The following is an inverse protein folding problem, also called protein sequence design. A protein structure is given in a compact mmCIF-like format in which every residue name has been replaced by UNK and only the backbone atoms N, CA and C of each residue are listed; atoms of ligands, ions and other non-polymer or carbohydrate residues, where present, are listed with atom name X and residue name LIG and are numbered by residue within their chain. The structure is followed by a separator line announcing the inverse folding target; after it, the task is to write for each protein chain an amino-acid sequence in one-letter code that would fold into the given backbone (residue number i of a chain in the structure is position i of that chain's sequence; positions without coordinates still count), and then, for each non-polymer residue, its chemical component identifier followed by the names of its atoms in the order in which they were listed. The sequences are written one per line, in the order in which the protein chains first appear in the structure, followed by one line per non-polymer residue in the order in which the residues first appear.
data_IF_497685753464
#
_entry.id   IF_497685753464
#
_cell.length_a   1.000
_cell.length_b   1.000
_cell.length_c   1.000
_cell.angle_alpha   90.00
_cell.angle_beta   90.00
_cell.angle_gamma   90.00
#
_symmetry.space_group_name_H-M   'P 1'
#
loop_
_entity.id
_entity.type
_entity.pdbx_description
1 polymer ?
#
# COMPACT_ATOMS: atom_id res chain seq x y z
N UNK A 1 -7.08 6.38 12.59
CA UNK A 1 -8.12 5.46 12.91
C UNK A 1 -7.59 5.89 14.44
N UNK A 2 -6.19 5.18 14.68
CA UNK A 2 -6.04 5.72 15.95
C UNK A 2 -6.54 7.22 16.50
N UNK A 3 -6.49 8.40 16.27
CA UNK A 3 -6.81 9.74 16.36
C UNK A 3 -8.51 9.61 16.88
N UNK A 4 -9.40 9.05 15.47
CA UNK A 4 -10.55 8.92 15.87
C UNK A 4 -11.04 7.94 17.05
N UNK A 5 -10.26 7.43 17.36
CA UNK A 5 -10.54 6.42 18.47
C UNK A 5 -9.96 7.27 19.60
N UNK A 6 -9.35 7.90 20.18
CA UNK A 6 -8.79 8.22 21.03
C UNK A 6 -10.07 10.01 21.16
N UNK A 7 -10.79 10.65 20.41
CA UNK A 7 -11.41 11.13 20.44
C UNK A 7 -12.41 10.50 20.64
N UNK A 8 -13.56 9.05 20.53
CA UNK A 8 -14.46 8.93 21.23
C UNK A 8 -13.83 8.58 22.62
N UNK A 9 -12.98 7.73 23.00
CA UNK A 9 -12.31 7.57 24.13
C UNK A 9 -12.91 8.84 25.49
N UNK A 10 -12.15 9.86 24.57
CA UNK A 10 -12.84 11.41 25.51
C UNK A 10 -14.22 11.58 25.74
N UNK A 11 -14.72 11.59 24.68
CA UNK A 11 -15.89 11.90 24.51
C UNK A 11 -16.75 10.79 25.19
N UNK A 12 -16.51 9.38 25.15
CA UNK A 12 -17.40 9.16 26.19
C UNK A 12 -16.84 8.80 27.76
N UNK A 13 -15.49 9.40 27.89
CA UNK A 13 -15.34 10.35 29.30
C UNK A 13 -16.39 11.01 29.92
N UNK A 14 -16.26 12.04 28.87
CA UNK A 14 -16.74 13.13 29.19
C UNK A 14 -18.23 12.81 29.58
N UNK A 15 -18.87 12.17 28.88
CA UNK A 15 -20.42 11.74 28.74
C UNK A 15 -20.86 11.16 30.10
N UNK A 16 -19.70 10.52 30.57
CA UNK A 16 -20.03 9.37 31.67
C UNK A 16 -19.49 9.86 32.79
N UNK A 17 -18.48 11.49 32.53
CA UNK A 17 -18.63 12.27 33.88
C UNK A 17 -19.64 13.33 34.35
N UNK A 18 -20.72 13.01 33.47
CA UNK A 18 -21.68 14.13 32.85
C UNK A 18 -21.12 15.40 33.03
N UNK A 19 -20.06 16.26 32.44
CA UNK A 19 -19.04 17.10 32.03
C UNK A 19 -19.99 18.37 31.63
N UNK A 20 -20.72 19.44 31.63
CA UNK A 20 -21.51 20.26 31.51
C UNK A 20 -21.04 21.12 30.12
N UNK A 21 -19.40 21.12 30.24
CA UNK A 21 -18.71 21.78 28.83
C UNK A 21 -17.21 20.75 28.79
N UNK A 22 -16.93 20.40 28.17
CA UNK A 22 -16.01 20.05 27.88
C UNK A 22 -15.33 20.31 26.45
N UNK A 23 -13.80 20.59 26.19
CA UNK A 23 -13.13 21.10 24.79
C UNK A 23 -11.87 19.90 24.82
N UNK A 24 -12.33 19.21 23.76
CA UNK A 24 -11.41 18.26 23.47
C UNK A 24 -10.78 18.46 21.89
N UNK A 25 -9.69 18.79 22.46
CA UNK A 25 -8.36 19.66 21.59
C UNK A 25 -7.52 18.01 20.69
N UNK A 26 -7.67 18.22 19.57
CA UNK A 26 -7.08 17.43 18.65
C UNK A 26 -6.16 17.91 17.29
N UNK A 27 -4.46 17.77 16.92
CA UNK A 27 -4.14 18.09 15.70
C UNK A 27 -4.72 17.64 14.59
N UNK A 28 -4.78 16.62 14.45
CA UNK A 28 -6.03 15.82 13.99
C UNK A 28 -6.81 16.77 12.58
N UNK A 29 -6.72 17.42 11.92
CA UNK A 29 -7.43 18.17 11.04
C UNK A 29 -8.62 17.08 10.20
N UNK A 30 -7.85 16.16 9.74
CA UNK A 30 -8.72 15.00 8.80
C UNK A 30 -9.78 14.48 9.79
N UNK A 31 -9.46 14.14 11.24
CA UNK A 31 -10.46 13.48 12.17
C UNK A 31 -11.24 14.13 12.53
N UNK A 32 -10.70 15.63 12.38
CA UNK A 32 -12.25 16.60 12.84
C UNK A 32 -12.46 16.85 11.29
N UNK A 33 -12.68 16.82 10.55
CA UNK A 33 -13.25 16.91 9.06
C UNK A 33 -14.33 15.55 8.66
N UNK A 34 -13.70 14.64 9.54
CA UNK A 34 -14.73 13.48 9.40
C UNK A 34 -15.77 13.82 10.25
N UNK A 35 -15.98 14.04 11.75
CA UNK A 35 -16.44 14.16 12.39
C UNK A 35 -17.76 15.40 11.67
N UNK A 36 -16.94 16.26 11.34
CA UNK A 36 -18.09 17.69 10.86
C UNK A 36 -18.54 17.37 9.58
N UNK A 37 -18.53 16.08 8.42
CA UNK A 37 -19.11 15.67 7.76
C UNK A 37 -20.33 15.67 8.20
N UNK A 38 -21.01 15.64 6.83
CA UNK A 38 -22.46 14.89 7.29
C UNK A 38 -22.64 13.41 6.88
N UNK A 39 -22.12 13.14 5.54
CA UNK A 39 -22.01 11.82 5.03
C UNK A 39 -20.43 11.19 5.40
N UNK A 40 -20.43 10.31 6.45
CA UNK A 40 -19.80 9.83 6.66
C UNK A 40 -19.81 8.21 6.57
N UNK A 41 -19.54 7.54 5.92
CA UNK A 41 -19.64 5.77 6.11
C UNK A 41 -19.22 5.34 6.99
N UNK A 42 -18.04 5.40 7.89
CA UNK A 42 -17.44 4.71 8.72
C UNK A 42 -18.48 4.83 10.11
N UNK A 43 -18.55 3.81 10.89
CA UNK A 43 -19.53 3.29 11.61
C UNK A 43 -18.93 4.05 13.04
N UNK A 44 -17.91 4.07 13.67
CA UNK A 44 -17.30 4.44 14.68
C UNK A 44 -17.33 6.00 14.53
N UNK A 45 -17.44 6.88 13.29
CA UNK A 45 -17.74 7.98 13.74
C UNK A 45 -18.98 8.34 13.58
N UNK A 46 -19.86 7.91 12.87
CA UNK A 46 -21.07 8.32 13.07
C UNK A 46 -21.87 7.85 14.88
N UNK A 47 -21.15 6.90 15.45
CA UNK A 47 -21.30 6.20 16.62
C UNK A 47 -21.21 7.96 18.01
N UNK A 48 -19.47 8.35 17.03
CA UNK A 48 -19.05 9.09 18.27
C UNK A 48 -20.16 10.53 17.89
N UNK A 49 -20.76 11.10 17.02
CA UNK A 49 -21.59 11.84 16.45
C UNK A 49 -22.61 12.03 17.37
N UNK A 50 -23.52 10.87 17.39
CA UNK A 50 -24.79 10.28 17.88
C UNK A 50 -24.57 10.47 19.28
N UNK A 51 -23.21 10.11 19.78
CA UNK A 51 -22.89 9.99 21.16
C UNK A 51 -22.64 11.35 21.36
N UNK A 52 -22.30 12.45 20.73
CA UNK A 52 -22.40 13.57 21.43
C UNK A 52 -23.49 14.49 21.40
N UNK A 53 -24.09 14.25 19.86
CA UNK A 53 -25.77 14.88 20.17
C UNK A 53 -26.40 14.57 21.18
N UNK A 54 -26.76 13.59 21.32
CA UNK A 54 -27.22 12.41 22.73
C UNK A 54 -26.93 13.32 24.08
N UNK A 55 -26.08 13.65 24.07
CA UNK A 55 -25.02 14.15 25.56
C UNK A 55 -26.08 15.93 25.48
N UNK A 56 -26.60 15.96 26.66
CA UNK A 56 -26.56 17.44 27.37
C UNK A 56 -26.05 18.35 27.50
N UNK A 57 -24.84 18.21 27.60
CA UNK A 57 -23.87 18.82 27.89
C UNK A 57 -23.11 19.59 26.39
N UNK A 58 -21.67 20.60 26.80
CA UNK A 58 -21.61 21.17 25.50
C UNK A 58 -20.45 20.67 25.18
N UNK A 59 -19.95 19.61 24.17
CA UNK A 59 -18.42 19.21 23.95
C UNK A 59 -18.33 20.14 22.45
N UNK A 60 -17.01 20.57 22.75
CA UNK A 60 -16.32 21.48 21.91
C UNK A 60 -15.02 20.83 20.98
N UNK A 61 -15.16 20.85 19.36
CA UNK A 61 -14.40 20.03 19.13
C UNK A 61 -13.16 21.36 18.73
N UNK A 62 -11.90 20.85 18.87
CA UNK A 62 -11.44 22.09 18.70
C UNK A 62 -9.73 21.78 17.96
N UNK A 63 -9.38 22.42 16.69
CA UNK A 63 -8.36 21.92 15.53
C UNK A 63 -7.32 22.93 16.54
N UNK A 64 -6.03 22.34 16.51
CA UNK A 64 -4.44 22.91 17.00
C UNK A 64 -3.75 22.77 15.94
N UNK A 65 -2.67 23.14 15.36
CA UNK A 65 -1.67 22.78 15.00
C UNK A 65 -0.54 22.13 15.84
N UNK A 66 -0.05 20.88 14.84
CA UNK A 66 1.16 20.30 15.63
C UNK A 66 2.17 21.56 15.98
N UNK A 67 3.12 20.86 16.53
CA UNK A 67 4.60 21.67 16.41
C UNK A 67 4.18 22.97 17.26
N UNK A 68 3.41 23.56 17.86
CA UNK A 68 3.93 25.21 18.78
C UNK A 68 3.45 25.42 20.23
N UNK A 69 4.61 23.96 20.58
CA UNK A 69 4.84 23.87 22.11
C UNK A 69 3.31 23.92 22.58
N UNK A 70 2.53 23.23 22.19
CA UNK A 70 1.45 23.06 23.74
C UNK A 70 1.95 21.51 23.98
N UNK A 71 2.37 21.87 25.56
CA UNK A 71 2.69 20.83 26.44
C UNK A 71 1.66 19.41 26.51
N UNK A 72 0.43 19.79 26.20
CA UNK A 72 -0.99 18.67 26.46
C UNK A 72 -0.47 18.14 25.31
N UNK A 73 0.45 18.46 24.03
CA UNK A 73 0.01 17.28 22.71
C UNK A 73 1.66 16.71 22.80
N UNK A 74 2.31 17.02 23.51
CA UNK A 74 3.95 16.18 23.80
C UNK A 74 3.73 15.42 24.50
N UNK A 75 2.36 15.49 25.68
CA UNK A 75 2.22 14.74 26.73
C UNK A 75 1.43 13.43 26.04
N UNK A 76 0.26 13.91 24.98
CA UNK A 76 -0.22 12.95 24.12
C UNK A 76 0.74 11.99 23.40
N UNK A 77 1.37 12.67 22.67
CA UNK A 77 2.41 12.19 21.89
C UNK A 77 3.54 11.31 22.53
N UNK A 78 3.62 11.17 23.78
CA UNK A 78 4.78 10.67 24.76
C UNK A 78 3.81 9.26 25.00
N UNK A 79 2.52 9.59 25.59
CA UNK A 79 1.67 8.24 25.65
C UNK A 79 1.58 7.23 24.63
N UNK A 80 1.46 8.58 22.92
CA UNK A 80 1.07 7.22 21.87
C UNK A 80 2.55 6.34 21.65
N UNK A 81 3.73 7.02 22.23
CA UNK A 81 4.67 6.50 21.92
C UNK A 81 4.76 4.90 22.75
N UNK A 82 4.45 4.98 24.30
CA UNK A 82 4.50 4.33 25.02
C UNK A 82 3.77 3.01 24.78
N UNK A 83 2.45 3.47 24.32
CA UNK A 83 1.35 2.47 23.98
C UNK A 83 1.78 1.70 22.94
N UNK A 84 2.53 2.31 21.70
CA UNK A 84 3.43 1.50 20.66
C UNK A 84 4.25 0.51 20.87
N UNK A 85 4.79 0.78 22.28
CA UNK A 85 5.84 -0.31 22.98
C UNK A 85 4.64 -1.71 23.76
N UNK A 86 3.23 -1.46 23.89
CA UNK A 86 2.81 -2.33 24.37
C UNK A 86 2.73 -3.64 23.59
N UNK A 87 2.42 -4.51 23.82
CA UNK A 87 2.62 -5.79 23.49
C UNK A 87 0.75 -6.24 23.35
N UNK A 88 0.17 -5.84 23.94
CA UNK A 88 -1.21 -6.01 23.95
C UNK A 88 -2.00 -5.15 23.06
N UNK A 89 -2.93 -5.56 22.16
CA UNK A 89 -3.40 -4.75 20.97
C UNK A 89 -4.88 -4.26 21.89
N UNK A 90 -4.91 -3.22 22.30
CA UNK A 90 -6.48 -2.87 22.68
C UNK A 90 -7.51 -2.90 21.72
N UNK A 91 -7.27 -2.26 20.47
CA UNK A 91 -8.26 -2.08 19.29
C UNK A 91 -7.80 -2.54 17.86
N UNK A 92 -8.53 -3.51 17.60
CA UNK A 92 -8.51 -4.11 16.68
C UNK A 92 -9.39 -3.38 15.13
N UNK A 93 -8.59 -3.04 13.58
CA UNK A 93 -9.86 -3.06 12.77
C UNK A 93 -9.81 -3.53 11.95
N UNK A 94 -10.71 -3.37 10.56
CA UNK A 94 -10.77 -4.20 9.59
C UNK A 94 -9.34 -3.67 8.75
N UNK A 95 -8.62 -4.29 7.81
CA UNK A 95 -7.23 -3.75 7.44
C UNK A 95 -7.83 -2.93 6.23
N UNK A 96 -7.14 -1.66 6.16
CA UNK A 96 -7.87 -0.71 5.05
C UNK A 96 -7.26 -1.18 3.82
N UNK A 97 -8.07 -0.61 2.83
CA UNK A 97 -7.99 -1.06 0.98
C UNK A 97 -6.54 -1.26 1.21
N UNK A 98 -5.94 0.13 1.34
CA UNK A 98 -4.37 0.40 1.24
C UNK A 98 -3.31 -1.17 1.70
N UNK A 99 -3.39 -1.25 3.19
CA UNK A 99 -3.22 -2.34 3.74
C UNK A 99 -3.62 -3.70 3.09
N UNK A 100 -4.41 -4.43 2.48
CA UNK A 100 -5.14 -4.97 1.88
C UNK A 100 -4.34 -5.22 0.32
N UNK A 101 -4.38 -4.27 -0.37
CA UNK A 101 -3.98 -3.92 -1.40
C UNK A 101 -2.15 -4.10 -1.52
N UNK A 102 -1.66 -4.05 -0.46
CA UNK A 102 0.04 -3.91 -0.22
C UNK A 102 0.44 -5.32 0.47
N UNK A 103 -0.51 -5.95 1.33
CA UNK A 103 -0.68 -7.48 1.52
C UNK A 103 -0.83 -7.93 0.28
N UNK A 104 -0.95 -7.98 -1.03
CA UNK A 104 -1.57 -9.08 -2.10
C UNK A 104 -0.37 -8.66 -2.84
N UNK A 105 0.03 -7.42 -2.78
CA UNK A 105 1.37 -7.12 -3.48
C UNK A 105 2.70 -8.01 -3.27
N UNK A 106 2.64 -7.86 -1.52
CA UNK A 106 3.75 -8.49 -1.06
C UNK A 106 3.70 -9.98 -1.78
N UNK A 107 2.73 -10.93 -1.64
CA UNK A 107 2.21 -12.38 -1.48
C UNK A 107 2.52 -12.33 -3.04
N UNK A 108 2.31 -11.90 -4.29
CA UNK A 108 2.66 -11.74 -5.37
C UNK A 108 4.39 -11.59 -5.72
N UNK A 109 4.79 -10.27 -5.02
CA UNK A 109 6.08 -10.52 -5.25
C UNK A 109 6.88 -11.47 -4.56
N UNK A 110 6.49 -11.96 -3.26
CA UNK A 110 6.98 -12.66 -2.52
C UNK A 110 6.90 -14.62 -3.80
N UNK A 111 5.85 -15.05 -4.44
CA UNK A 111 5.59 -15.63 -4.95
C UNK A 111 6.30 -15.55 -6.44
N UNK A 112 6.71 -14.06 -6.96
CA UNK A 112 7.16 -14.50 -8.13
C UNK A 112 9.12 -14.22 -7.95
N UNK A 113 9.67 -14.21 -6.70
CA UNK A 113 10.26 -13.79 -6.40
C UNK A 113 11.24 -15.55 -5.92
N UNK A 114 9.98 -16.38 -5.58
CA UNK A 114 10.38 -17.80 -5.26
C UNK A 114 10.67 -18.55 -6.63
N UNK A 115 9.48 -18.35 -7.41
CA UNK A 115 9.61 -18.57 -9.26
C UNK A 115 10.97 -18.09 -9.44
N UNK A 116 11.27 -16.96 -9.50
CA UNK A 116 12.71 -16.79 -10.13
C UNK A 116 13.83 -17.04 -9.66
N UNK A 117 13.93 -17.31 -8.33
CA UNK A 117 15.29 -18.33 -7.60
C UNK A 117 15.27 -19.52 -7.86
N UNK A 118 13.84 -20.66 -8.20
CA UNK A 118 14.38 -21.95 -8.10
C UNK A 118 14.39 -21.95 -9.84
N UNK A 119 13.67 -20.86 -10.54
CA UNK A 119 13.83 -21.61 -11.64
C UNK A 119 15.46 -21.73 -12.73
N UNK A 120 15.53 -22.93 -13.26
CA UNK A 120 16.25 -23.16 -14.04
C UNK A 120 16.43 -22.47 -15.70
N UNK A 121 15.63 -21.74 -15.96
CA UNK A 121 15.88 -20.96 -17.31
C UNK A 121 16.07 -19.64 -16.64
N UNK A 122 17.01 -18.91 -17.95
CA UNK A 122 17.57 -17.67 -17.32
C UNK A 122 18.06 -17.04 -16.70
N UNK A 123 19.09 -17.95 -16.32
CA UNK A 123 19.88 -18.23 -14.88
C UNK A 123 20.76 -16.87 -15.19
N UNK A 124 21.42 -16.68 -16.49
CA UNK A 124 21.98 -15.33 -16.67
C UNK A 124 21.63 -13.92 -16.27
N UNK A 125 20.27 -13.84 -17.12
CA UNK A 125 19.75 -12.41 -16.87
C UNK A 125 19.60 -12.84 -14.80
N UNK A 126 19.18 -13.76 -14.31
CA UNK A 126 18.72 -14.26 -12.83
C UNK A 126 20.13 -13.55 -12.14
N UNK A 127 21.56 -13.60 -13.00
CA UNK A 127 22.47 -13.04 -11.64
C UNK A 127 22.82 -11.70 -11.94
N UNK A 128 22.11 -10.94 -13.11
CA UNK A 128 22.45 -10.10 -13.26
C UNK A 128 20.72 -8.91 -12.46
N UNK A 129 20.04 -9.81 -12.50
CA UNK A 129 18.58 -9.37 -11.76
C UNK A 129 18.16 -10.06 -10.92
N UNK A 130 18.55 -10.72 -9.82
CA UNK A 130 18.31 -11.63 -8.64
C UNK A 130 17.14 -11.28 -7.78
N UNK A 131 17.22 -10.21 -7.65
CA UNK A 131 15.90 -9.60 -6.81
C UNK A 131 14.35 -9.48 -7.99
N UNK A 132 13.20 -9.41 -7.29
CA UNK A 132 11.87 -8.96 -8.10
C UNK A 132 11.36 -7.78 -7.68
N UNK A 133 10.99 -6.48 -8.03
CA UNK A 133 10.65 -5.25 -8.15
C UNK A 133 9.91 -4.92 -8.51
N UNK A 134 8.60 -4.22 -8.10
CA UNK A 134 8.03 -3.33 -8.92
C UNK A 134 8.25 -2.30 -9.39
N UNK A 135 9.34 -1.41 -8.71
CA UNK A 135 9.94 -0.53 -9.98
C UNK A 135 10.82 -0.60 -10.65
N UNK A 136 11.13 -1.35 -10.79
CA UNK A 136 11.98 -2.22 -12.31
C UNK A 136 11.48 -2.14 -13.43
N UNK A 137 9.76 -2.82 -13.43
CA UNK A 137 8.90 -2.17 -14.39
C UNK A 137 8.87 -1.09 -15.08
N UNK A 138 9.30 -0.13 -14.20
CA UNK A 138 8.70 1.16 -14.07
C UNK A 138 9.55 2.17 -15.61
N UNK A 139 10.66 1.81 -15.27
CA UNK A 139 11.73 3.10 -15.73
C UNK A 139 13.46 2.65 -16.05
N UNK A 140 13.67 1.09 -16.11
CA UNK A 140 15.18 0.82 -16.68
C UNK A 140 15.38 0.62 -18.10
N UNK A 141 15.56 1.58 -19.06
CA UNK A 141 15.02 1.75 -20.20
C UNK A 141 16.35 0.79 -20.89
N UNK A 142 17.44 0.95 -20.29
CA UNK A 142 18.61 0.33 -20.14
C UNK A 142 18.61 -1.73 -20.20
N UNK A 143 17.75 -1.79 -19.02
CA UNK A 143 17.15 -2.95 -18.73
C UNK A 143 16.60 -3.53 -20.04
N UNK A 144 15.75 -2.97 -20.39
CA UNK A 144 14.56 -2.86 -21.50
C UNK A 144 15.13 -3.40 -22.99
N UNK A 145 16.38 -2.66 -23.26
CA UNK A 145 17.61 -3.04 -24.19
C UNK A 145 18.12 -3.71 -24.13
N UNK A 146 19.01 -4.07 -22.69
CA UNK A 146 19.57 -5.90 -22.73
C UNK A 146 18.67 -6.63 -22.93
N UNK A 147 17.90 -6.76 -22.42
CA UNK A 147 17.09 -7.86 -22.34
C UNK A 147 16.76 -8.19 -24.09
N UNK A 148 16.18 -6.83 -24.75
CA UNK A 148 15.55 -7.25 -26.05
C UNK A 148 17.05 -7.58 -26.72
N UNK A 149 18.17 -7.12 -26.70
CA UNK A 149 19.45 -7.50 -27.45
C UNK A 149 19.51 -8.94 -27.20
N UNK A 150 19.56 -9.32 -25.68
CA UNK A 150 19.95 -10.98 -25.52
C UNK A 150 19.20 -11.62 -26.44
N UNK A 151 17.21 -11.43 -26.18
CA UNK A 151 16.40 -12.17 -27.06
C UNK A 151 16.78 -11.89 -28.61
N UNK A 152 17.18 -11.01 -29.34
CA UNK A 152 17.36 -11.20 -30.27
C UNK A 152 18.66 -11.88 -30.85
N UNK A 153 19.75 -12.03 -29.98
CA UNK A 153 20.72 -13.08 -29.70
C UNK A 153 20.39 -13.79 -29.60
N UNK A 154 19.22 -14.81 -28.88
CA UNK A 154 19.30 -16.19 -29.36
C UNK A 154 18.02 -16.52 -30.25
N UNK A 155 17.58 -15.56 -31.11
CA UNK A 155 16.98 -15.93 -32.08
C UNK A 155 18.36 -16.21 -33.69
N UNK A 156 19.06 -14.33 -33.29
CA UNK A 156 20.00 -14.55 -34.39
C UNK A 156 20.72 -16.07 -34.25
N UNK A 157 21.26 -16.68 -33.46
CA UNK A 157 21.68 -17.94 -32.93
C UNK A 157 20.90 -19.32 -32.93
N UNK A 158 19.91 -19.24 -33.13
CA UNK A 158 19.10 -20.14 -33.49
C UNK A 158 18.89 -19.98 -35.22
N UNK A 159 18.90 -18.72 -35.88
CA UNK A 159 18.63 -19.34 -37.27
C UNK A 159 20.21 -19.01 -37.88
N UNK A 160 21.29 -19.05 -36.80
CA UNK A 160 22.85 -19.42 -37.44
C UNK A 160 23.03 -20.75 -37.45
N UNK A 161 22.20 -21.31 -36.08
CA UNK A 161 22.39 -23.03 -36.40
C UNK A 161 21.84 -23.36 -37.35
N UNK A 162 20.72 -23.28 -37.72
CA UNK A 162 19.34 -23.57 -38.53
C UNK A 162 20.33 -23.55 -40.23
N UNK A 163 21.35 -22.56 -40.26
CA UNK A 163 22.10 -22.78 -41.19
C UNK A 163 21.19 -22.48 -42.76
N UNK A 164 19.80 -21.16 -42.55
CA UNK A 164 19.07 -21.27 -43.53
C UNK A 164 19.82 -19.77 -44.18
N UNK A 165 20.35 -20.00 -45.00
CA UNK A 165 20.58 -18.87 -45.90
C UNK A 165 19.78 -18.31 -46.89
N UNK A 166 19.80 -16.50 -46.16
CA UNK A 166 18.60 -15.74 -46.82
C UNK A 166 17.35 -16.14 -46.45
N UNK A 167 17.05 -15.74 -44.70
CA UNK A 167 16.12 -15.25 -43.81
C UNK A 167 15.48 -13.66 -44.10
N UNK A 168 14.35 -13.94 -44.29
CA UNK A 168 13.98 -12.63 -45.06
C UNK A 168 13.30 -11.85 -43.73
N UNK A 169 13.35 -10.39 -43.34
CA UNK A 169 12.54 -9.66 -42.77
C UNK A 169 11.11 -9.74 -42.29
N UNK A 170 10.55 -10.22 -42.71
CA UNK A 170 9.42 -10.86 -42.87
C UNK A 170 9.13 -11.90 -42.04
N UNK A 171 10.24 -12.94 -42.20
CA UNK A 171 9.93 -14.07 -41.55
C UNK A 171 10.40 -13.93 -39.72
N UNK A 172 11.19 -12.93 -39.93
CA UNK A 172 11.23 -12.15 -38.87
C UNK A 172 10.47 -11.67 -37.74
N UNK A 173 9.79 -10.72 -38.48
CA UNK A 173 8.26 -10.79 -37.61
C UNK A 173 7.10 -11.88 -37.59
N UNK A 174 7.08 -13.28 -38.29
CA UNK A 174 6.45 -13.62 -37.84
C UNK A 174 6.99 -14.88 -36.75
N UNK A 175 8.09 -14.66 -36.61
CA UNK A 175 9.03 -15.35 -35.58
C UNK A 175 8.62 -14.65 -34.56
N UNK A 176 8.65 -13.30 -33.70
CA UNK A 176 7.93 -12.72 -33.25
C UNK A 176 6.55 -12.56 -32.74
N UNK A 177 5.85 -12.98 -33.49
CA UNK A 177 4.62 -12.88 -33.28
C UNK A 177 4.46 -14.44 -32.77
N UNK A 178 5.13 -15.23 -33.20
CA UNK A 178 5.14 -16.51 -32.76
C UNK A 178 5.35 -16.56 -31.44
N UNK A 179 6.31 -15.68 -31.02
CA UNK A 179 6.45 -15.63 -29.49
C UNK A 179 5.78 -15.18 -28.56
N UNK A 180 5.19 -14.59 -29.11
CA UNK A 180 4.30 -13.79 -28.68
C UNK A 180 2.58 -14.03 -27.96
N UNK A 181 2.44 -14.88 -29.45
CA UNK A 181 1.22 -15.78 -29.26
C UNK A 181 1.55 -16.84 -28.31
N UNK A 182 2.59 -17.77 -28.00
CA UNK A 182 2.98 -18.78 -27.19
C UNK A 182 3.00 -18.58 -25.62
N UNK A 183 2.81 -16.67 -25.56
CA UNK A 183 2.78 -16.29 -24.00
C UNK A 183 1.78 -16.31 -23.84
N UNK A 184 0.38 -15.82 -24.47
CA UNK A 184 -0.75 -15.78 -24.29
C UNK A 184 -1.35 -17.56 -24.51
N UNK A 185 -1.28 -18.58 -24.56
CA UNK A 185 -1.55 -19.67 -25.18
C UNK A 185 -1.55 -20.72 -24.19
N UNK A 186 -0.97 -20.27 -22.93
CA UNK A 186 -0.53 -21.05 -21.89
C UNK A 186 -1.30 -21.18 -20.65
N UNK A 187 -2.63 -21.04 -21.53
CA UNK A 187 -4.37 -21.43 -20.05
C UNK A 187 -4.80 -22.60 -20.82
N UNK A 188 -4.63 -23.58 -21.00
CA UNK A 188 -5.29 -25.31 -20.93
C UNK A 188 -4.81 -25.56 -19.55
#
# INVERSE_FOLDING_TARGET
MAEVVAIRQVAKYSIEKQLRQAKIISDSRSALMSLASVHERRVIINEIKDNIKEFSGDIQLIWIRANRGFEGNESADQLVKMASTKDHVDFSFCPSRGQIKNAAQKEILEAWQERWSSGSKARWTYSLLSKVDYKRTKGDFFLIQVLRAMALFHVIRLLLLAKIPNASVEELKVLFFMCSLNVRSGLI
#
